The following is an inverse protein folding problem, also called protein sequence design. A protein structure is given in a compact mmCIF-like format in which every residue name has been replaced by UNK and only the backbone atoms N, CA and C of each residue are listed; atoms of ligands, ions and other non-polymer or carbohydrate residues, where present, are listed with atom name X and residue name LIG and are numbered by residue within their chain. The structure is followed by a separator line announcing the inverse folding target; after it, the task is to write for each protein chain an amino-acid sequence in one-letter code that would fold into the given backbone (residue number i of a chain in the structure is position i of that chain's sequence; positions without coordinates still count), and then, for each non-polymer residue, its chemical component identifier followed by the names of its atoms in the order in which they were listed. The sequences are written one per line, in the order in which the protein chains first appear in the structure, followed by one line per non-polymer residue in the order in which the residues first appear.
data_IF_283047786570
#
_entry.id   IF_283047786570
#
_cell.length_a   1.000
_cell.length_b   1.000
_cell.length_c   1.000
_cell.angle_alpha   90.00
_cell.angle_beta   90.00
_cell.angle_gamma   90.00
#
_symmetry.space_group_name_H-M   'P 1'
#
loop_
_entity.id
_entity.type
_entity.pdbx_description
1 polymer ?
#
# COMPACT_ATOMS: atom_id res chain seq x y z
N UNK A 1 -7.87 -19.66 -25.79
CA UNK A 1 -8.84 -19.17 -24.66
C UNK A 1 -7.96 -18.68 -23.50
N UNK A 2 -7.73 -20.18 -22.97
CA UNK A 2 -6.63 -20.42 -21.30
C UNK A 2 -5.65 -19.42 -21.60
N UNK A 3 -4.81 -18.81 -23.14
CA UNK A 3 -3.25 -18.12 -22.81
C UNK A 3 -4.21 -16.30 -22.62
N UNK A 4 -5.07 -16.22 -23.03
CA UNK A 4 -5.30 -14.94 -22.55
C UNK A 4 -6.05 -14.88 -21.38
N UNK A 5 -6.55 -15.76 -20.94
CA UNK A 5 -6.68 -15.90 -18.60
C UNK A 5 -5.44 -15.22 -18.40
N UNK A 6 -4.50 -16.01 -18.72
CA UNK A 6 -3.62 -16.43 -18.01
C UNK A 6 -2.21 -14.86 -18.05
N UNK A 7 -2.67 -14.37 -19.24
CA UNK A 7 -2.23 -12.76 -19.42
C UNK A 7 -2.97 -11.67 -18.49
N UNK A 8 -3.97 -12.21 -18.53
CA UNK A 8 -4.38 -10.95 -17.57
C UNK A 8 -4.10 -10.71 -16.07
N UNK A 9 -3.79 -12.15 -15.57
CA UNK A 9 -3.17 -12.59 -13.82
C UNK A 9 -1.79 -11.33 -13.95
N UNK A 10 -0.88 -11.13 -14.81
CA UNK A 10 0.39 -10.92 -15.16
C UNK A 10 0.24 -9.56 -14.06
N UNK A 11 -0.49 -8.76 -15.09
CA UNK A 11 -0.24 -6.96 -14.66
C UNK A 11 -1.00 -7.11 -13.12
N UNK A 12 -1.94 -7.86 -12.86
CA UNK A 12 -2.47 -7.76 -11.41
C UNK A 12 -1.08 -7.95 -10.41
N UNK A 13 -0.06 -9.09 -10.63
CA UNK A 13 0.62 -9.39 -9.74
C UNK A 13 2.02 -8.34 -9.80
N UNK A 14 2.33 -8.04 -11.10
CA UNK A 14 3.15 -7.06 -11.31
C UNK A 14 2.59 -5.60 -10.66
N UNK A 15 1.69 -5.18 -10.58
CA UNK A 15 0.72 -4.15 -9.76
C UNK A 15 0.83 -4.08 -8.38
N UNK A 16 0.38 -5.57 -7.80
CA UNK A 16 1.00 -5.54 -6.48
C UNK A 16 2.34 -5.89 -6.09
N UNK A 17 3.70 -6.44 -6.61
CA UNK A 17 4.45 -6.67 -6.44
C UNK A 17 4.94 -5.07 -6.31
N UNK A 18 4.53 -4.11 -7.64
CA UNK A 18 5.02 -2.87 -7.39
C UNK A 18 4.66 -1.69 -6.23
N UNK A 19 3.12 -1.95 -6.24
CA UNK A 19 2.71 -1.15 -4.82
C UNK A 19 3.64 -1.90 -3.33
N UNK A 20 3.70 -3.34 -3.19
CA UNK A 20 4.26 -3.33 -2.27
C UNK A 20 6.15 -2.97 -2.25
N UNK A 21 6.59 -2.87 -2.87
CA UNK A 21 7.90 -2.45 -3.30
C UNK A 21 8.17 -0.95 -3.38
N UNK A 22 7.19 -0.26 -3.92
CA UNK A 22 6.57 1.40 -3.41
C UNK A 22 6.57 1.63 -1.66
N UNK A 23 5.80 0.89 -1.16
CA UNK A 23 5.15 1.05 0.02
C UNK A 23 6.17 0.83 1.16
N UNK A 24 6.97 -0.14 0.62
CA UNK A 24 8.35 -0.71 1.36
C UNK A 24 9.08 0.60 1.19
N UNK A 25 9.82 0.84 -0.23
CA UNK A 25 10.68 1.50 -0.09
C UNK A 25 10.95 3.28 0.53
N UNK A 26 9.15 4.03 0.01
CA UNK A 26 9.18 4.87 0.60
C UNK A 26 8.73 5.18 2.32
N UNK A 27 8.22 3.78 2.91
CA UNK A 27 7.88 4.11 4.00
C UNK A 27 9.38 3.94 4.74
N UNK A 28 10.01 3.50 4.37
CA UNK A 28 11.57 2.62 4.72
C UNK A 28 12.57 4.18 4.69
N UNK A 29 12.33 5.45 3.07
CA UNK A 29 12.86 6.52 3.56
C UNK A 29 12.32 7.21 4.48
N UNK A 30 11.04 7.46 4.59
CA UNK A 30 10.31 8.09 5.68
C UNK A 30 10.54 7.81 7.25
N UNK A 31 10.87 6.52 7.40
CA UNK A 31 11.16 6.39 8.89
C UNK A 31 12.77 6.42 8.69
N UNK A 32 13.54 6.73 8.17
CA UNK A 32 15.16 7.25 8.15
C UNK A 32 15.08 8.84 8.87
N UNK A 33 14.33 9.56 7.79
CA UNK A 33 14.20 11.29 7.86
C UNK A 33 13.15 11.38 9.18
N UNK A 34 12.48 10.83 9.40
CA UNK A 34 11.22 10.91 10.94
C UNK A 34 11.61 10.57 11.70
N UNK A 35 12.61 9.51 11.87
CA UNK A 35 13.14 8.70 13.28
C UNK A 35 12.29 8.32 14.12
N UNK A 36 10.73 7.76 13.51
CA UNK A 36 9.63 7.51 13.70
C UNK A 36 9.38 6.11 13.51
N UNK A 37 9.45 4.77 13.89
CA UNK A 37 8.85 3.68 13.30
C UNK A 37 8.11 3.55 12.71
N UNK A 38 7.05 3.82 13.41
CA UNK A 38 4.95 2.99 12.27
C UNK A 38 4.80 4.47 12.09
N UNK A 39 5.27 5.24 11.77
CA UNK A 39 4.75 6.33 11.08
C UNK A 39 4.14 6.48 9.50
N UNK A 40 4.95 5.43 8.53
CA UNK A 40 4.28 5.12 7.12
C UNK A 40 3.56 4.11 7.34
N UNK A 41 3.53 3.38 8.47
CA UNK A 41 2.28 2.41 8.50
C UNK A 41 0.28 3.17 8.75
N UNK A 42 0.86 3.98 9.88
CA UNK A 42 -0.01 5.13 10.07
C UNK A 42 -0.36 5.84 9.23
N UNK A 43 0.55 6.64 8.20
CA UNK A 43 0.33 7.42 7.25
C UNK A 43 -0.39 6.87 5.77
N UNK A 44 -0.01 5.30 5.38
CA UNK A 44 -0.77 4.57 4.49
C UNK A 44 -2.08 4.35 5.13
N UNK A 45 -2.52 3.92 6.02
CA UNK A 45 -3.88 3.46 6.70
C UNK A 45 -4.67 4.85 7.27
N UNK A 46 -4.26 5.84 7.69
CA UNK A 46 -5.02 6.95 8.01
C UNK A 46 -5.05 8.02 6.91
N UNK A 47 -4.09 8.25 6.03
CA UNK A 47 -3.87 8.97 5.01
C UNK A 47 -4.76 8.46 3.84
N UNK A 48 -3.62 7.75 3.45
CA UNK A 48 -3.38 6.96 1.72
C UNK A 48 -4.78 6.61 1.76
N UNK A 49 -5.41 5.41 2.55
CA UNK A 49 -6.15 4.73 2.06
C UNK A 49 -7.36 5.44 1.94
N UNK A 50 -7.89 6.35 2.84
CA UNK A 50 -9.29 7.04 2.67
C UNK A 50 -8.81 8.14 1.31
N UNK A 51 -7.96 9.26 1.70
CA UNK A 51 -7.79 9.84 0.03
C UNK A 51 -7.81 8.65 -1.54
N UNK A 52 -7.40 7.69 -1.16
CA UNK A 52 -7.84 6.90 -2.42
C UNK A 52 -9.42 6.67 -2.74
N UNK A 53 -9.87 5.97 -1.51
CA UNK A 53 -11.56 5.68 -1.30
C UNK A 53 -12.49 6.86 -1.90
N UNK A 54 -11.72 7.91 -1.73
CA UNK A 54 -12.28 9.12 -1.14
C UNK A 54 -12.21 9.58 -3.28
N UNK A 55 -10.83 9.91 -3.44
CA UNK A 55 -10.36 10.16 -5.01
C UNK A 55 -11.18 9.40 -6.18
N UNK A 56 -11.80 8.05 -5.60
CA UNK A 56 -12.17 7.29 -6.46
C UNK A 56 -13.77 7.15 -6.71
N UNK A 57 -14.07 7.85 -5.60
CA UNK A 57 -15.58 7.82 -5.71
C UNK A 57 -16.51 9.14 -6.61
N UNK A 58 -17.06 8.24 -7.06
CA UNK A 58 -18.33 9.42 -7.91
C UNK A 58 -19.64 9.54 -7.41
N UNK A 59 -19.52 11.09 -7.00
CA UNK A 59 -20.57 11.80 -6.09
C UNK A 59 -21.99 11.81 -6.29
N UNK A 60 -21.94 11.87 -8.13
CA UNK A 60 -22.69 12.25 -8.71
C UNK A 60 -24.02 10.96 -9.25
N UNK A 61 -23.25 9.71 -9.18
CA UNK A 61 -23.90 8.47 -9.57
C UNK A 61 -24.06 7.45 -8.35
N UNK A 62 -23.65 7.55 -6.98
CA UNK A 62 -23.36 6.46 -6.49
C UNK A 62 -23.41 6.72 -5.11
N UNK A 63 -24.41 5.87 -3.89
CA UNK A 63 -23.82 6.68 -2.39
C UNK A 63 -22.68 5.68 -2.10
N UNK A 64 -21.88 5.86 -0.79
CA UNK A 64 -20.40 5.78 -0.52
C UNK A 64 -20.51 4.25 -0.09
N UNK A 65 -21.53 4.08 -0.16
CA UNK A 65 -21.69 2.49 0.85
C UNK A 65 -21.73 1.75 -0.50
N UNK A 66 -22.42 2.12 -1.60
CA UNK A 66 -22.32 0.93 -3.19
C UNK A 66 -21.06 1.39 -3.59
N UNK A 67 -20.33 2.30 -3.14
CA UNK A 67 -19.10 2.57 -4.07
C UNK A 67 -18.01 1.67 -3.25
N UNK A 68 -17.81 1.66 -2.07
CA UNK A 68 -17.21 0.44 -1.41
C UNK A 68 -17.33 -0.69 -1.80
N UNK A 69 -18.56 -1.39 -1.73
CA UNK A 69 -19.02 -2.37 -2.00
C UNK A 69 -19.04 -2.73 -3.83
N UNK A 70 -18.65 -1.87 -4.76
CA UNK A 70 -18.00 -1.73 -6.05
C UNK A 70 -16.53 -1.95 -6.75
N UNK A 71 -15.74 -1.85 -5.34
CA UNK A 71 -14.17 -2.24 -5.93
C UNK A 71 -14.01 -3.71 -6.03
N UNK A 72 -13.09 -3.98 -6.94
CA UNK A 72 -12.67 -4.79 -7.73
C UNK A 72 -11.71 -5.57 -6.95
N UNK A 73 -11.58 -6.95 -6.96
CA UNK A 73 -10.43 -8.11 -6.35
C UNK A 73 -9.22 -7.33 -6.46
N UNK A 74 -8.61 -7.24 -7.48
CA UNK A 74 -7.75 -6.51 -7.40
C UNK A 74 -7.38 -4.72 -6.69
N UNK A 75 -8.23 -3.79 -6.79
CA UNK A 75 -7.90 -2.99 -5.61
C UNK A 75 -8.01 -3.01 -4.41
N UNK A 76 -8.53 -4.28 -3.87
CA UNK A 76 -8.32 -4.75 -2.20
C UNK A 76 -6.81 -5.19 -2.56
N UNK A 77 -6.14 -6.27 -3.61
CA UNK A 77 -5.45 -6.66 -3.48
C UNK A 77 -4.01 -6.02 -3.41
N UNK A 78 -4.18 -4.97 -3.95
CA UNK A 78 -3.13 -3.84 -4.43
C UNK A 78 -3.03 -2.96 -2.59
N UNK A 79 -4.24 -2.89 -2.16
CA UNK A 79 -4.38 -2.04 -1.27
C UNK A 79 -3.32 -2.53 0.23
N UNK A 80 -3.62 -4.27 0.01
CA UNK A 80 -2.90 -4.96 1.02
C UNK A 80 -2.11 -5.37 0.60
N UNK A 81 -1.29 -5.38 0.08
CA UNK A 81 0.13 -5.53 -1.06
C UNK A 81 0.89 -4.05 -0.22
N UNK A 82 0.52 -2.96 -0.46
CA UNK A 82 1.27 -1.51 -0.05
C UNK A 82 1.09 -1.80 1.14
N UNK A 83 -0.01 -1.98 2.20
CA UNK A 83 -0.30 -2.23 3.34
C UNK A 83 1.03 -3.12 4.59
N UNK A 84 1.42 -3.87 3.09
CA UNK A 84 2.29 -5.41 4.18
C UNK A 84 3.62 -4.64 3.40
N UNK A 85 3.31 -4.10 2.75
CA UNK A 85 5.34 -3.33 2.16
C UNK A 85 5.40 -2.21 3.33
N UNK A 86 4.73 -1.19 3.69
CA UNK A 86 4.58 0.17 4.60
C UNK A 86 4.97 -0.97 6.16
N UNK A 87 3.98 -2.02 6.69
CA UNK A 87 4.68 -2.45 7.71
C UNK A 87 5.73 -2.97 7.64
N UNK A 88 6.18 -3.39 6.92
CA UNK A 88 7.54 -4.23 6.83
C UNK A 88 8.51 -3.09 7.00
N UNK A 89 8.34 -1.96 6.41
CA UNK A 89 9.18 -1.36 5.88
C UNK A 89 9.23 -0.49 7.50
N UNK A 90 8.25 -0.49 8.55
CA UNK A 90 8.43 -0.29 9.60
C UNK A 90 9.27 -1.13 10.95
N UNK A 91 8.98 -2.50 10.63
CA UNK A 91 9.48 -3.69 11.28
C UNK A 91 11.03 -3.90 10.83
N UNK A 92 11.55 -3.47 9.34
CA UNK A 92 13.20 -3.79 9.51
C UNK A 92 13.88 -2.44 9.76
N UNK A 93 13.30 -1.41 9.86
CA UNK A 93 13.74 0.04 10.62
C UNK A 93 13.83 -0.32 12.11
N UNK A 94 12.61 -1.07 13.01
CA UNK A 94 12.78 -1.20 14.21
C UNK A 94 13.80 -2.18 14.17
N UNK A 95 14.34 -3.11 13.62
CA UNK A 95 15.14 -4.32 13.57
C UNK A 95 16.69 -3.64 13.19
N UNK A 96 16.53 -2.73 12.68
CA UNK A 96 18.11 -1.46 12.41
C UNK A 96 18.07 -0.79 13.63
N UNK A 97 17.38 -0.12 14.01
CA UNK A 97 17.62 0.74 15.36
C UNK A 97 18.64 -0.46 16.71
N UNK A 98 17.53 -1.83 16.79
CA UNK A 98 17.85 -2.14 17.69
C UNK A 98 19.68 -3.41 17.13
N UNK A 99 19.95 -3.43 16.10
CA UNK A 99 21.26 -3.38 15.58
C UNK A 99 22.26 -2.48 15.63
N UNK A 100 21.85 -0.96 16.10
CA UNK A 100 23.08 -0.13 16.24
C UNK A 100 23.33 0.99 14.97
N UNK A 101 22.38 0.66 14.02
CA UNK A 101 22.82 1.14 12.55
C UNK A 101 22.43 3.08 13.09
N UNK A 102 23.18 3.25 12.72
CA UNK A 102 22.93 4.81 12.82
C UNK A 102 22.35 5.48 11.27
N UNK A 103 21.09 5.82 11.68
CA UNK A 103 20.18 6.36 10.70
C UNK A 103 20.83 7.72 10.64
N UNK A 104 21.03 8.04 9.18
CA UNK A 104 21.67 9.52 8.69
C UNK A 104 21.43 10.45 9.76
#
# INVERSE_FOLDING_TARGET
MKTAIMLQFIPVLVLMILFFVMMFGIGFILNMLMKTTWFPCFLFVIVILPVVVYSLWDRGQMSFWTHVGSFQLVDYLTGVAGLIGAYLSGWTIKTLRIKGFRMF
#
